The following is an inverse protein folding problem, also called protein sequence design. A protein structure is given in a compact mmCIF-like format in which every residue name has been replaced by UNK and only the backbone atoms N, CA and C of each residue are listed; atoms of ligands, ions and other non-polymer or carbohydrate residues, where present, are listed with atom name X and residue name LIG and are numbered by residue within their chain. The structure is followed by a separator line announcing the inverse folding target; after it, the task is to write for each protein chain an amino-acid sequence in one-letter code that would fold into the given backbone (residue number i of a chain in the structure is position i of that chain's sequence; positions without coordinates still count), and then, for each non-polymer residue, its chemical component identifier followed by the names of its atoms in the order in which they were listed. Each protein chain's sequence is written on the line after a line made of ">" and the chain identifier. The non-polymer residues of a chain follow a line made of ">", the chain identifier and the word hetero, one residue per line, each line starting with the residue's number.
data_IF_073622880958
#
_entry.id   IF_073622880958
#
_cell.length_a   1.000
_cell.length_b   1.000
_cell.length_c   1.000
_cell.angle_alpha   90.00
_cell.angle_beta   90.00
_cell.angle_gamma   90.00
#
_symmetry.space_group_name_H-M   'P 1'
#
loop_
_entity.id
_entity.type
_entity.pdbx_description
1 polymer ?
#
# COMPACT_ATOMS: atom_id res chain seq x y z
N UNK A 1 -9.52 4.93 -7.42
CA UNK A 1 -9.86 5.47 -6.24
C UNK A 1 -9.31 4.62 -5.00
N UNK A 2 -8.43 6.07 -4.21
CA UNK A 2 -7.56 5.47 -3.22
C UNK A 2 -7.58 6.23 -2.09
N UNK A 3 -7.93 7.50 -2.41
CA UNK A 3 -7.98 8.58 -0.99
C UNK A 3 -9.24 8.55 -0.08
N UNK A 4 -8.96 7.70 0.99
CA UNK A 4 -9.87 7.44 2.39
C UNK A 4 -10.97 8.67 2.74
N UNK A 5 -10.44 9.81 2.68
CA UNK A 5 -11.25 10.86 2.59
C UNK A 5 -12.29 11.02 1.35
N UNK A 6 -11.82 11.45 0.73
CA UNK A 6 -12.69 11.23 -0.46
C UNK A 6 -13.72 9.75 -0.68
N UNK A 7 -13.45 8.30 -0.66
CA UNK A 7 -13.52 7.25 -0.20
C UNK A 7 -15.15 7.80 0.77
N UNK A 8 -14.26 8.45 1.82
CA UNK A 8 -15.94 8.63 3.03
C UNK A 8 -16.44 9.84 3.01
N UNK A 9 -16.37 10.36 1.95
CA UNK A 9 -17.50 11.56 1.84
C UNK A 9 -18.33 11.36 0.34
N UNK A 10 -17.63 10.38 -0.39
CA UNK A 10 -18.05 10.06 -1.48
C UNK A 10 -18.48 8.19 -1.83
N UNK A 11 -18.93 7.90 -0.63
CA UNK A 11 -19.21 6.41 -0.37
C UNK A 11 -19.52 5.53 -1.84
N UNK A 12 -20.80 6.26 -2.74
CA UNK A 12 -21.79 5.64 -3.82
C UNK A 12 -20.22 5.58 -4.74
N UNK A 13 -19.47 6.39 -4.85
CA UNK A 13 -18.36 6.47 -6.43
C UNK A 13 -17.66 5.54 -5.64
N UNK A 14 -16.92 5.35 -4.26
CA UNK A 14 -16.28 4.52 -3.90
C UNK A 14 -16.86 2.94 -4.10
N UNK A 15 -17.82 2.74 -3.87
CA UNK A 15 -18.36 1.51 -3.73
C UNK A 15 -17.83 1.17 -5.80
N UNK A 16 -18.42 1.38 -6.17
CA UNK A 16 -18.46 1.73 -7.69
C UNK A 16 -16.88 1.44 -8.37
N UNK A 17 -16.05 2.17 -7.86
CA UNK A 17 -14.70 1.91 -8.50
C UNK A 17 -13.67 1.16 -7.74
N UNK A 18 -14.32 0.81 -6.47
CA UNK A 18 -13.54 -0.10 -5.31
C UNK A 18 -13.83 -1.19 -5.39
N UNK A 19 -15.55 -1.81 -5.51
CA UNK A 19 -16.29 -3.21 -5.38
C UNK A 19 -16.41 -3.36 -7.22
N UNK A 20 -17.20 -2.78 -7.63
CA UNK A 20 -18.04 -2.78 -8.81
C UNK A 20 -17.18 -3.42 -9.89
N UNK A 21 -15.81 -2.30 -10.07
CA UNK A 21 -15.26 -2.18 -11.13
C UNK A 21 -14.67 -3.80 -10.72
N UNK A 22 -14.16 -4.05 -9.94
CA UNK A 22 -12.92 -5.24 -9.68
C UNK A 22 -14.01 -6.39 -9.87
N UNK A 23 -15.48 -6.61 -9.43
CA UNK A 23 -15.91 -7.88 -9.37
C UNK A 23 -16.28 -7.88 -11.31
N UNK A 24 -16.40 -6.60 -12.00
CA UNK A 24 -16.82 -7.06 -13.79
C UNK A 24 -16.07 -7.69 -14.25
N UNK A 25 -13.89 -7.33 -13.62
CA UNK A 25 -13.32 -7.87 -13.86
C UNK A 25 -13.07 -9.24 -13.64
N UNK A 26 -13.20 -9.64 -12.64
CA UNK A 26 -13.53 -10.72 -12.31
C UNK A 26 -14.29 -12.08 -12.83
N UNK A 27 -15.59 -11.26 -13.28
CA UNK A 27 -16.59 -12.25 -14.21
C UNK A 27 -15.58 -12.52 -15.64
N UNK A 28 -15.67 -10.83 -16.00
CA UNK A 28 -15.01 -11.27 -17.39
C UNK A 28 -13.46 -12.00 -17.95
N UNK A 29 -12.64 -11.89 -16.55
CA UNK A 29 -11.77 -13.01 -16.32
C UNK A 29 -12.01 -14.62 -16.31
N UNK A 30 -13.23 -14.98 -15.39
CA UNK A 30 -13.66 -16.19 -15.22
C UNK A 30 -14.35 -16.49 -16.38
N UNK A 31 -15.00 -16.02 -17.60
CA UNK A 31 -15.58 -15.75 -18.72
C UNK A 31 -14.59 -16.25 -19.59
N UNK A 32 -13.60 -15.57 -20.04
CA UNK A 32 -12.15 -15.58 -20.76
C UNK A 32 -11.37 -16.53 -20.54
N UNK A 33 -10.98 -16.99 -19.24
CA UNK A 33 -10.02 -18.36 -18.29
C UNK A 33 -8.70 -17.26 -18.32
N UNK A 34 -8.51 -15.82 -18.43
CA UNK A 34 -7.65 -15.07 -18.09
C UNK A 34 -7.49 -15.20 -16.71
N UNK A 35 -5.91 -14.98 -16.37
CA UNK A 35 -5.51 -14.88 -15.05
C UNK A 35 -5.77 -13.42 -14.31
N UNK A 36 -6.25 -12.89 -13.28
CA UNK A 36 -6.29 -11.71 -12.91
C UNK A 36 -5.86 -11.52 -11.64
N UNK A 37 -5.14 -10.29 -11.82
CA UNK A 37 -4.55 -9.69 -10.47
C UNK A 37 -4.97 -8.11 -10.50
N UNK A 38 -5.93 -8.53 -9.22
CA UNK A 38 -6.66 -7.22 -8.86
C UNK A 38 -5.66 -6.48 -7.21
N UNK A 39 -5.33 -5.02 -7.08
CA UNK A 39 -4.75 -4.54 -5.93
C UNK A 39 -5.69 -4.40 -5.33
N UNK A 40 -5.68 -4.81 -3.97
CA UNK A 40 -6.46 -4.24 -2.67
C UNK A 40 -5.66 -3.30 -1.64
N UNK A 41 -5.66 -2.83 -0.43
CA UNK A 41 -5.19 -2.03 0.19
C UNK A 41 -4.53 -2.60 1.46
N UNK A 42 -3.60 -2.23 2.63
CA UNK A 42 -3.01 -2.62 3.58
C UNK A 42 -4.22 -1.57 4.55
N UNK A 43 -5.25 -0.97 3.66
CA UNK A 43 -6.07 -0.27 4.76
C UNK A 43 -7.17 -1.12 4.93
N UNK A 44 -7.45 -2.59 4.89
CA UNK A 44 -8.48 -3.31 5.00
C UNK A 44 -7.60 -4.02 6.62
N UNK A 45 -6.60 -3.50 6.96
CA UNK A 45 -6.39 -3.54 8.28
C UNK A 45 -6.47 -2.82 9.15
N UNK A 46 -7.00 -1.34 8.74
CA UNK A 46 -7.39 -0.07 9.33
C UNK A 46 -8.31 -0.56 10.64
N UNK A 47 -8.24 -0.51 11.86
CA UNK A 47 -8.55 -0.41 12.98
C UNK A 47 -8.62 -1.91 13.63
N UNK A 48 -7.38 -2.15 13.39
CA UNK A 48 -6.53 -3.78 14.06
C UNK A 48 -6.09 -3.48 14.89
N UNK A 49 -6.07 -3.54 16.41
CA UNK A 49 -5.27 -2.89 17.12
C UNK A 49 -4.18 -4.44 17.73
N UNK A 50 -4.36 -5.27 17.30
CA UNK A 50 -3.19 -6.15 17.61
C UNK A 50 -1.75 -5.71 17.57
N UNK A 51 -0.88 -6.28 18.31
CA UNK A 51 0.67 -5.84 17.75
C UNK A 51 0.90 -6.54 17.00
N UNK A 52 2.25 -6.09 16.16
CA UNK A 52 2.98 -6.69 15.42
C UNK A 52 2.46 -7.11 13.77
N UNK A 53 3.14 -7.68 12.64
CA UNK A 53 2.63 -8.15 11.39
C UNK A 53 1.35 -8.41 11.15
N UNK A 54 0.56 -8.62 10.49
CA UNK A 54 -1.22 -8.47 10.08
C UNK A 54 -1.06 -9.63 9.28
N UNK A 55 -0.89 -11.02 9.43
CA UNK A 55 -1.46 -12.35 8.25
C UNK A 55 -2.86 -11.78 8.15
N UNK A 56 -2.77 -12.44 6.19
CA UNK A 56 -4.17 -12.76 5.55
C UNK A 56 -5.16 -13.01 6.36
N UNK A 57 -4.77 -14.09 6.91
CA UNK A 57 -6.14 -15.16 7.37
C UNK A 57 -6.79 -13.99 8.97
N UNK A 58 -6.19 -13.12 9.03
CA UNK A 58 -6.89 -11.89 10.12
C UNK A 58 -8.63 -12.31 10.14
N UNK A 59 -9.19 -12.25 10.48
CA UNK A 59 -10.55 -11.80 10.77
C UNK A 59 -10.33 -10.28 10.42
N UNK A 60 -11.56 -9.06 10.01
CA UNK A 60 -10.83 -7.87 9.84
C UNK A 60 -12.59 -7.32 9.52
N UNK A 61 -12.61 -6.06 10.14
CA UNK A 61 -13.32 -4.71 10.24
C UNK A 61 -13.07 -3.36 10.01
N UNK A 62 -12.68 -3.30 8.58
CA UNK A 62 -11.81 -2.23 8.51
C UNK A 62 -12.46 -0.95 9.36
N UNK A 63 -11.91 0.19 9.82
CA UNK A 63 -12.43 1.62 10.62
C UNK A 63 -12.92 2.23 9.04
N UNK A 64 -12.45 2.50 8.25
CA UNK A 64 -12.74 3.77 7.08
C UNK A 64 -13.78 2.68 5.95
N UNK A 65 -14.32 3.93 4.90
CA UNK A 65 -15.10 2.81 3.92
C UNK A 65 -13.96 2.54 2.97
N UNK A 66 -13.30 2.94 2.62
CA UNK A 66 -12.20 2.82 1.51
C UNK A 66 -11.61 1.08 1.97
N UNK A 67 -11.27 0.67 3.63
CA UNK A 67 -10.79 -0.23 3.85
C UNK A 67 -12.18 -1.72 3.50
N UNK A 68 -13.28 -1.00 4.11
CA UNK A 68 -14.53 -1.82 3.96
C UNK A 68 -14.40 -2.19 2.57
N UNK A 69 -14.71 -1.21 1.36
CA UNK A 69 -15.10 -1.58 0.02
C UNK A 69 -14.15 -2.31 -0.78
N UNK A 70 -12.26 -2.34 0.03
CA UNK A 70 -11.39 -3.32 -0.30
C UNK A 70 -11.78 -4.45 -0.12
N UNK A 71 -11.86 -4.88 1.12
CA UNK A 71 -12.41 -5.99 1.91
C UNK A 71 -13.88 -6.47 1.56
N UNK A 72 -14.66 -5.86 0.78
CA UNK A 72 -16.16 -6.55 -0.10
C UNK A 72 -15.80 -6.96 -1.48
N UNK A 73 -14.40 -6.04 -1.93
CA UNK A 73 -13.99 -6.28 -3.00
C UNK A 73 -13.02 -7.85 -3.35
N UNK A 74 -12.33 -8.32 -2.15
CA UNK A 74 -11.48 -9.39 -2.06
C UNK A 74 -12.37 -10.14 -2.19
N UNK A 75 -13.65 -10.65 -1.35
CA UNK A 75 -14.79 -11.35 -0.58
C UNK A 75 -15.86 -12.02 -2.80
N UNK A 76 -16.05 -10.27 -3.15
CA UNK A 76 -16.61 -10.98 -4.36
C UNK A 76 -16.10 -10.97 -5.70
N UNK A 77 -14.66 -10.65 -5.97
CA UNK A 77 -13.81 -10.70 -6.85
C UNK A 77 -13.69 -12.88 -6.21
N UNK A 78 -13.39 -13.34 -5.45
CA UNK A 78 -12.99 -14.51 -5.11
C UNK A 78 -14.18 -15.51 -5.11
N UNK A 79 -15.51 -15.16 -4.94
CA UNK A 79 -16.72 -15.71 -5.17
C UNK A 79 -16.58 -15.69 -6.50
N UNK A 80 -16.32 -15.06 -7.33
CA UNK A 80 -16.65 -15.17 -8.43
C UNK A 80 -15.30 -15.78 -9.60
N UNK A 81 -13.96 -15.63 -9.21
CA UNK A 81 -13.03 -16.16 -9.93
C UNK A 81 -12.00 -16.60 -8.70
N UNK A 82 -12.25 -17.85 -8.15
CA UNK A 82 -11.29 -18.01 -6.97
C UNK A 82 -9.84 -18.40 -7.75
N UNK A 83 -9.44 -18.06 -8.67
CA UNK A 83 -7.87 -18.03 -9.25
C UNK A 83 -7.71 -16.84 -9.61
N UNK A 84 -8.15 -15.46 -9.48
CA UNK A 84 -7.71 -14.18 -8.91
C UNK A 84 -6.36 -13.90 -7.86
N UNK A 85 -5.88 -13.73 -8.29
CA UNK A 85 -4.69 -13.26 -7.44
C UNK A 85 -5.13 -11.51 -6.52
N UNK A 86 -5.24 -11.18 -5.72
CA UNK A 86 -5.25 -10.45 -5.02
C UNK A 86 -4.10 -9.58 -3.77
N UNK A 87 -3.70 -8.33 -4.36
CA UNK A 87 -2.58 -8.12 -3.93
C UNK A 87 -2.96 -6.81 -2.80
N UNK A 88 -2.76 -7.06 -1.15
CA UNK A 88 -3.10 -5.85 -0.48
C UNK A 88 -1.82 -4.75 -0.07
N UNK A 89 -1.97 -3.92 -1.00
CA UNK A 89 -0.76 -2.97 -1.13
C UNK A 89 -0.65 -1.72 -0.33
N UNK A 90 0.54 -1.80 0.61
CA UNK A 90 0.69 -0.51 1.51
C UNK A 90 0.88 0.93 0.46
N UNK A 91 1.08 2.04 1.08
CA UNK A 91 1.47 3.50 0.58
C UNK A 91 2.25 3.08 -0.11
N UNK A 92 2.78 3.66 -1.24
CA UNK A 92 3.46 3.75 -2.61
C UNK A 92 3.70 4.89 -2.95
N UNK A 93 5.19 5.09 -3.32
CA UNK A 93 5.74 6.09 -3.84
C UNK A 93 6.97 6.23 -4.92
N UNK A 94 7.08 7.31 -5.43
CA UNK A 94 8.22 7.45 -6.65
C UNK A 94 8.83 8.52 -6.37
N UNK A 95 10.13 8.88 -7.08
CA UNK A 95 10.73 10.36 -7.55
C UNK A 95 9.56 10.48 -8.93
N UNK A 96 9.76 12.00 -8.97
CA UNK A 96 9.61 12.66 -10.43
C UNK A 96 10.60 12.11 -11.49
N UNK A 97 10.33 11.67 -12.50
CA UNK A 97 11.41 11.61 -13.17
C UNK A 97 9.96 11.28 -14.43
N UNK A 98 10.78 11.24 -15.74
CA UNK A 98 9.98 11.61 -17.54
C UNK A 98 8.83 11.60 -17.38
N UNK A 99 8.17 13.56 -17.17
CA UNK A 99 7.39 14.35 -17.22
C UNK A 99 5.83 13.47 -16.29
N UNK A 100 5.88 12.42 -16.00
CA UNK A 100 5.08 11.80 -15.45
C UNK A 100 4.24 12.02 -14.07
N UNK A 101 2.88 12.55 -14.02
CA UNK A 101 2.38 13.46 -13.01
C UNK A 101 2.13 11.88 -11.49
N UNK A 102 3.27 12.40 -10.64
CA UNK A 102 2.87 11.68 -9.36
C UNK A 102 1.81 12.35 -8.63
N UNK A 103 1.35 11.58 -7.57
CA UNK A 103 0.72 11.88 -6.35
C UNK A 103 1.29 12.02 -5.13
N UNK A 104 0.94 12.96 -4.94
CA UNK A 104 1.47 12.80 -3.36
C UNK A 104 2.17 12.04 -2.80
N UNK A 105 2.91 11.69 -1.79
CA UNK A 105 3.69 10.49 -1.40
C UNK A 105 4.37 10.56 -0.42
N UNK A 106 5.12 10.00 0.01
CA UNK A 106 6.02 10.57 1.51
C UNK A 106 6.86 11.15 1.27
N UNK A 107 8.07 10.49 -0.05
CA UNK A 107 8.99 11.66 -0.04
C UNK A 107 8.97 12.82 -0.83
N UNK A 108 7.80 12.75 -1.53
CA UNK A 108 7.29 14.33 -1.91
C UNK A 108 6.81 15.83 -0.95
N UNK A 109 6.18 14.80 -0.36
CA UNK A 109 5.39 15.11 1.27
C UNK A 109 6.77 16.39 1.86
N UNK A 110 7.96 15.00 1.88
CA UNK A 110 8.95 15.70 2.76
C UNK A 110 9.62 17.17 1.84
N UNK A 111 10.01 16.64 0.72
CA UNK A 111 10.61 17.55 -0.37
C UNK A 111 9.98 18.96 -0.17
N UNK A 112 8.78 18.94 -0.45
CA UNK A 112 7.66 20.06 -0.51
C UNK A 112 7.60 21.02 0.98
N UNK A 113 7.46 20.09 2.19
CA UNK A 113 7.64 20.78 3.53
C UNK A 113 9.39 21.50 3.32
N UNK A 114 9.89 20.59 2.98
CA UNK A 114 11.22 21.55 3.34
C UNK A 114 11.13 22.73 2.29
N UNK A 115 10.86 22.48 1.14
CA UNK A 115 11.01 24.16 0.39
C UNK A 115 10.17 24.88 0.75
N UNK A 116 9.07 24.63 1.51
CA UNK A 116 7.94 25.75 1.78
C UNK A 116 8.05 26.29 3.39
N UNK A 117 9.45 25.84 4.33
CA UNK A 117 9.63 25.37 5.69
C UNK A 117 8.33 25.18 6.51
N UNK A 118 7.21 24.05 5.62
CA UNK A 118 6.50 23.54 6.52
C UNK A 118 6.53 22.59 7.25
N UNK A 119 6.52 22.35 8.81
CA UNK A 119 6.09 21.03 9.42
C UNK A 119 5.19 19.84 8.81
N UNK A 120 5.59 18.21 8.61
CA UNK A 120 5.06 17.20 8.77
C UNK A 120 4.20 16.65 9.63
N UNK A 121 3.16 16.34 9.79
CA UNK A 121 2.52 15.11 10.99
C UNK A 121 2.90 13.93 10.65
N UNK A 122 3.51 13.12 11.73
CA UNK A 122 3.55 11.51 11.84
C UNK A 122 3.02 11.10 13.82
N UNK A 123 2.44 9.81 13.72
CA UNK A 123 2.87 9.52 15.06
C UNK A 123 3.87 8.42 15.19
N UNK A 124 4.45 8.72 16.54
CA UNK A 124 5.25 7.54 16.91
C UNK A 124 4.62 6.47 17.15
N UNK A 125 2.70 5.99 17.02
CA UNK A 125 2.28 4.73 16.93
C UNK A 125 1.40 4.69 16.02
N UNK A 126 2.23 4.70 14.65
CA UNK A 126 1.82 4.55 13.00
C UNK A 126 2.86 3.45 12.84
N UNK A 127 2.10 2.72 12.38
CA UNK A 127 3.58 1.35 12.03
C UNK A 127 3.20 1.32 10.22
N UNK A 128 3.34 0.86 9.42
CA UNK A 128 3.54 0.54 8.27
C UNK A 128 4.53 0.35 7.24
N UNK A 129 4.57 -0.13 6.23
CA UNK A 129 5.46 -0.33 4.86
C UNK A 129 5.20 0.55 4.37
N UNK A 130 6.23 1.05 3.70
CA UNK A 130 6.28 2.04 1.99
C UNK A 130 6.70 1.55 1.32
N UNK A 131 6.29 1.23 0.29
CA UNK A 131 7.06 0.74 -0.95
C UNK A 131 7.37 1.37 -2.36
N UNK A 132 8.60 1.23 -2.72
CA UNK A 132 8.62 1.95 -3.95
C UNK A 132 7.60 1.42 -5.02
N UNK A 133 7.35 2.16 -6.08
CA UNK A 133 6.29 1.56 -7.00
C UNK A 133 7.12 0.90 -8.57
N UNK A 134 7.99 1.65 -8.74
CA UNK A 134 9.46 0.52 -9.60
C UNK A 134 9.24 -1.27 -8.55
N UNK A 135 9.52 -1.23 -8.02
CA UNK A 135 9.47 -2.74 -7.00
C UNK A 135 8.23 -3.70 -7.31
N UNK A 136 7.28 -2.96 -6.78
CA UNK A 136 6.13 -3.20 -6.65
C UNK A 136 5.74 -3.96 -8.64
N UNK A 137 6.10 -2.92 -9.06
CA UNK A 137 5.73 -3.18 -10.49
C UNK A 137 6.43 -4.75 -11.23
N UNK A 138 7.85 -4.76 -10.67
CA UNK A 138 8.61 -5.79 -11.20
C UNK A 138 8.44 -7.07 -10.20
N UNK A 139 7.72 -6.88 -9.55
CA UNK A 139 7.14 -8.20 -8.50
C UNK A 139 5.89 -8.50 -9.00
N UNK A 140 5.00 -7.82 -10.40
CA UNK A 140 3.82 -7.73 -10.84
C UNK A 140 3.75 -9.65 -12.01
N UNK A 141 4.53 -9.51 -12.42
CA UNK A 141 4.50 -10.45 -13.00
C UNK A 141 5.38 -12.03 -12.71
N UNK A 142 5.96 -11.68 -11.58
CA UNK A 142 5.65 -12.84 -10.46
C UNK A 142 4.57 -13.53 -9.60
N UNK A 143 4.17 -12.44 -9.70
CA UNK A 143 2.71 -12.40 -8.63
C UNK A 143 1.80 -13.32 -9.43
N UNK A 144 1.59 -13.49 -11.35
CA UNK A 144 0.55 -14.58 -11.37
C UNK A 144 0.85 -15.71 -11.21
N UNK A 145 1.99 -16.11 -10.85
CA UNK A 145 2.11 -17.67 -10.27
C UNK A 145 1.64 -18.30 -9.16
N UNK A 146 1.45 -17.34 -8.37
CA UNK A 146 0.63 -17.94 -7.12
C UNK A 146 -0.59 -18.12 -7.47
N UNK A 147 -1.20 -19.61 -6.55
CA UNK A 147 -2.64 -19.80 -6.04
C UNK A 147 -3.69 -18.72 -6.26
N UNK A 148 -4.89 -18.61 -6.96
CA UNK A 148 -5.89 -17.80 -6.55
C UNK A 148 -5.99 -16.99 -5.13
N UNK A 149 -6.28 -15.97 -4.40
CA UNK A 149 -6.07 -15.83 -3.20
C UNK A 149 -5.78 -14.63 -2.73
N UNK A 150 -5.50 -14.35 -1.63
CA UNK A 150 -5.45 -12.59 -0.67
C UNK A 150 -3.96 -13.02 -0.66
N UNK A 151 -2.62 -11.75 -0.50
CA UNK A 151 -1.07 -11.52 -0.95
C UNK A 151 -1.08 -10.30 0.20
N UNK A 152 -0.59 -9.78 1.53
CA UNK A 152 0.14 -8.87 1.75
C UNK A 152 1.60 -8.33 0.75
N UNK A 153 1.17 -7.81 0.01
CA UNK A 153 1.80 -7.58 -1.40
C UNK A 153 3.18 -5.89 -1.08
N UNK A 154 4.55 -5.84 -0.05
CA UNK A 154 4.62 -4.43 -0.48
C UNK A 154 6.07 -5.05 0.23
N UNK A 155 7.10 -3.88 0.79
CA UNK A 155 8.16 -3.60 1.84
C UNK A 155 7.34 -3.99 3.12
N UNK A 156 7.92 -4.52 4.07
CA UNK A 156 7.99 -4.70 5.44
C UNK A 156 8.68 -3.11 5.79
N UNK A 157 8.21 -2.68 7.44
CA UNK A 157 9.02 -1.51 7.97
C UNK A 157 8.86 -2.03 9.38
N UNK A 158 9.71 -1.83 9.92
CA UNK A 158 10.59 -2.13 11.55
C UNK A 158 10.40 -0.92 12.45
N UNK A 159 10.15 0.07 11.71
CA UNK A 159 10.12 1.75 12.36
C UNK A 159 8.81 2.39 12.36
N UNK A 160 8.45 3.14 13.27
CA UNK A 160 7.10 3.93 12.85
C UNK A 160 7.39 4.75 12.27
N UNK A 161 6.48 5.39 11.95
CA UNK A 161 6.00 6.52 10.82
C UNK A 161 7.07 7.87 11.46
N UNK A 162 7.13 8.23 12.26
CA UNK A 162 8.22 9.50 12.23
C UNK A 162 9.47 9.21 12.35
N UNK A 163 10.07 8.04 12.56
CA UNK A 163 11.02 7.24 12.39
C UNK A 163 11.76 6.84 10.94
N UNK A 164 10.82 6.63 10.03
CA UNK A 164 10.41 6.47 8.74
C UNK A 164 10.69 7.62 8.10
N UNK A 165 9.95 8.75 8.72
CA UNK A 165 9.66 9.94 7.51
C UNK A 165 11.28 10.72 7.72
N UNK A 166 11.74 10.75 9.16
CA UNK A 166 13.70 11.30 9.68
C UNK A 166 14.42 10.72 8.28
N UNK A 167 14.03 9.52 8.50
CA UNK A 167 15.26 8.31 7.86
C UNK A 167 14.98 8.97 6.20
N UNK A 168 13.68 9.11 5.34
CA UNK A 168 13.63 9.49 4.08
C UNK A 168 14.27 11.28 4.16
N UNK A 169 13.84 11.78 5.02
CA UNK A 169 14.19 13.27 5.06
C UNK A 169 16.02 13.27 5.22
N UNK A 170 16.37 12.36 5.83
CA UNK A 170 18.20 12.35 5.43
C UNK A 170 18.29 11.76 4.60
N UNK A 171 17.95 10.85 4.15
CA UNK A 171 18.71 10.23 2.72
C UNK A 171 18.47 11.08 1.78
N UNK A 172 17.04 12.20 1.50
CA UNK A 172 16.70 12.98 0.90
C UNK A 172 17.85 13.90 0.84
N UNK A 173 18.63 14.30 1.88
CA UNK A 173 19.52 15.57 2.35
C UNK A 173 18.63 16.84 2.87
N UNK A 174 17.64 16.73 3.42
CA UNK A 174 16.71 17.62 3.58
C UNK A 174 16.53 17.86 5.33
N UNK A 175 15.96 19.32 5.15
CA UNK A 175 15.31 19.31 6.80
C UNK A 175 14.15 19.56 7.22
N UNK A 176 13.41 18.88 7.59
CA UNK A 176 12.36 18.79 8.14
C UNK A 176 11.81 18.87 8.97
N UNK A 177 10.79 20.00 9.90
CA UNK A 177 10.47 19.93 11.52
C UNK A 177 9.39 18.54 10.96
N UNK A 178 9.11 17.35 12.18
CA UNK A 178 8.26 16.72 11.88
C UNK A 178 7.55 16.84 13.35
N UNK A 179 6.50 16.96 13.75
CA UNK A 179 5.54 17.41 14.67
C UNK A 179 4.88 15.70 15.38
N UNK A 180 4.69 15.69 16.31
CA UNK A 180 3.85 14.32 16.40
C UNK A 180 2.44 14.36 16.76
N UNK A 181 1.92 13.01 16.34
CA UNK A 181 0.50 13.33 15.83
C UNK A 181 -0.53 12.35 16.77
N UNK A 182 -1.14 12.49 17.28
CA UNK A 182 -1.84 11.59 18.35
C UNK A 182 -2.62 11.01 17.45
N UNK A 183 -2.24 9.70 17.49
CA UNK A 183 -3.40 8.52 16.87
C UNK A 183 -2.52 7.11 16.93
N UNK A 184 -2.89 6.17 16.88
CA UNK A 184 -2.59 4.53 16.76
C UNK A 184 -3.21 3.98 15.84
N UNK A 185 -1.97 3.62 14.77
CA UNK A 185 -2.58 2.74 13.58
C UNK A 185 -1.23 1.55 13.59
N UNK A 186 -2.08 -0.05 13.32
CA UNK A 186 -1.02 -1.21 12.90
C UNK A 186 -1.41 -1.63 11.59
N UNK A 187 -0.88 -0.96 10.49
CA UNK A 187 -0.91 -1.77 9.09
C UNK A 187 0.49 -2.23 8.85
N UNK A 188 1.34 -2.78 9.52
CA UNK A 188 2.75 -3.82 9.22
C UNK A 188 2.18 -4.56 8.80
N UNK A 189 2.25 -5.28 7.54
CA UNK A 189 1.81 -6.29 6.69
C UNK A 189 3.00 -8.07 6.93
N UNK A 190 2.35 -8.77 7.29
CA UNK A 190 3.00 -10.30 7.48
C UNK A 190 2.99 -10.94 5.99
N UNK A 191 4.49 -10.71 5.51
CA UNK A 191 4.98 -11.23 3.86
C UNK A 191 5.16 -12.70 3.80
N UNK A 192 5.27 -13.20 5.11
CA UNK A 192 5.48 -14.70 4.77
C UNK A 192 4.89 -15.70 3.98
N UNK A 193 3.63 -15.51 3.60
CA UNK A 193 2.02 -16.28 2.50
C UNK A 193 3.13 -16.09 1.46
N UNK A 194 3.25 -14.90 1.29
CA UNK A 194 4.01 -14.22 -0.15
C UNK A 194 5.37 -14.64 -0.35
N UNK A 195 6.01 -14.64 0.84
CA UNK A 195 7.72 -15.47 0.69
C UNK A 195 8.34 -16.46 0.21
N UNK A 196 6.80 -17.41 0.88
CA UNK A 196 6.56 -18.65 0.47
C UNK A 196 6.55 -19.05 -1.13
N UNK A 197 5.62 -17.84 -1.61
CA UNK A 197 6.03 -18.30 -3.23
C UNK A 197 7.01 -17.63 -4.00
N UNK A 198 8.25 -17.02 -3.18
CA UNK A 198 9.40 -16.87 -3.89
C UNK A 198 9.59 -15.27 -4.15
N UNK A 199 8.60 -14.68 -3.68
CA UNK A 199 8.03 -13.43 -4.14
C UNK A 199 8.60 -12.54 -2.87
N UNK A 200 9.52 -11.55 -2.60
CA UNK A 200 9.96 -10.53 -1.82
C UNK A 200 10.28 -9.57 -1.94
N UNK A 201 10.23 -8.37 -1.07
CA UNK A 201 10.20 -7.08 -1.29
C UNK A 201 11.62 -7.05 -0.11
N UNK A 202 11.99 -5.84 -0.59
CA UNK A 202 13.27 -5.24 0.43
C UNK A 202 12.72 -4.17 1.09
N UNK A 203 13.00 -4.07 2.44
CA UNK A 203 12.53 -3.44 3.52
C UNK A 203 12.27 -1.71 3.09
N UNK A 204 10.93 -1.37 3.97
CA UNK A 204 11.28 0.40 3.24
C UNK A 204 11.93 1.29 3.72
N UNK A 205 13.12 1.41 4.31
CA UNK A 205 14.51 1.95 4.18
C UNK A 205 15.52 1.71 2.51
N UNK A 206 15.32 -0.11 2.66
CA UNK A 206 16.28 -0.08 1.65
C UNK A 206 15.55 -0.56 0.01
N UNK A 207 14.65 -0.03 0.39
CA UNK A 207 13.69 0.00 -0.75
C UNK A 207 14.36 1.90 -1.79
N UNK A 208 14.14 2.37 -0.33
CA UNK A 208 14.24 3.95 -0.80
C UNK A 208 15.69 4.54 -0.87
N UNK A 209 16.34 4.02 0.06
CA UNK A 209 18.23 3.71 -0.82
C UNK A 209 18.07 3.64 -2.44
N UNK A 210 17.37 2.27 -2.85
CA UNK A 210 17.51 1.91 -4.16
C UNK A 210 16.64 2.66 -5.49
N UNK A 211 15.48 3.49 -4.62
CA UNK A 211 14.98 4.28 -5.22
C UNK A 211 15.70 5.45 -5.72
N UNK A 212 16.78 6.62 -4.49
CA UNK A 212 17.51 7.06 -4.82
C UNK A 212 18.82 6.88 -5.73
N UNK A 213 19.34 5.68 -5.33
CA UNK A 213 20.07 5.00 -6.64
C UNK A 213 20.64 5.35 -7.81
N UNK A 214 18.69 4.88 -8.24
CA UNK A 214 18.47 4.59 -9.39
C UNK A 214 17.70 6.00 -10.15
N UNK A 215 17.46 6.95 -8.98
CA UNK A 215 17.38 8.38 -9.98
C UNK A 215 18.60 8.87 -10.32
N UNK A 216 20.03 8.95 -9.32
CA UNK A 216 20.85 9.82 -9.45
C UNK A 216 22.23 9.19 -10.42
N UNK A 217 21.46 8.36 -11.06
CA UNK A 217 22.66 7.89 -12.61
C UNK A 217 21.52 8.17 -14.01
#
# INVERSE_FOLDING_TARGET
>A
MSDTGYCQQHPEESQRANVELPVWMAKAAQDTGAKLISFSSDQVYAGVTQPGPLPETLPLSPANTYGQHKLEAEERVLAFCPEAVLLRAPWMYDLPGDGLPLRGNLPLNLLQAAQNGTPVRFSPHDHRGVSWVREVVEQLFPALQPPGGVYNFGSGNDADMVTTARQFAEALGVQVQIEPADFSRNLVMDSSKLAAQGIRFHDTLSSFEGCLRFYQK
#
